data_IF_415912507737
#
_entry.id   IF_415912507737
#
_cell.length_a   1.000
_cell.length_b   1.000
_cell.length_c   1.000
_cell.angle_alpha   90.00
_cell.angle_beta   90.00
_cell.angle_gamma   90.00
#
_symmetry.space_group_name_H-M   'P 1'
#
loop_
_entity.id
_entity.type
_entity.pdbx_description
1 polymer ?
#
# COMPACT_ATOMS: atom_id res chain seq x y z
N UNK A 1 -12.65 2.59 -21.12
CA UNK A 1 -11.35 2.05 -20.21
C UNK A 1 -11.46 2.01 -18.92
N UNK A 2 -11.12 0.50 -18.75
CA UNK A 2 -10.89 0.27 -17.03
C UNK A 2 -10.41 0.81 -16.08
N UNK A 3 -10.91 0.84 -15.20
CA UNK A 3 -10.17 1.30 -13.62
C UNK A 3 -8.88 0.80 -13.15
N UNK A 4 -8.79 -0.24 -13.67
CA UNK A 4 -7.19 -1.32 -13.64
C UNK A 4 -6.36 -0.43 -14.57
N UNK A 5 -7.12 -0.31 -15.92
CA UNK A 5 -5.69 0.22 -16.99
C UNK A 5 -5.72 1.54 -16.09
N UNK A 6 -6.32 2.37 -15.89
CA UNK A 6 -6.31 4.17 -15.23
C UNK A 6 -5.46 4.13 -14.25
N UNK A 7 -5.27 3.16 -13.78
CA UNK A 7 -4.23 2.94 -12.73
C UNK A 7 -3.03 2.72 -13.18
N UNK A 8 -2.85 1.64 -13.75
CA UNK A 8 -1.65 1.08 -14.18
C UNK A 8 -0.67 1.98 -15.44
N UNK A 9 -1.63 2.57 -15.96
CA UNK A 9 -1.21 3.97 -17.02
C UNK A 9 -0.82 4.82 -16.04
N UNK A 10 -1.53 5.18 -15.20
CA UNK A 10 -0.87 6.20 -13.93
C UNK A 10 0.39 6.03 -13.37
N UNK A 11 0.74 4.99 -12.98
CA UNK A 11 2.02 4.19 -12.14
C UNK A 11 2.71 3.92 -13.57
N UNK A 12 3.03 3.87 -14.70
CA UNK A 12 3.49 3.61 -15.61
C UNK A 12 4.29 4.95 -15.93
N UNK A 13 4.02 6.34 -15.48
CA UNK A 13 4.30 7.52 -16.13
C UNK A 13 5.68 7.58 -15.42
N UNK A 14 6.70 7.99 -15.95
CA UNK A 14 7.78 8.08 -14.99
C UNK A 14 7.58 9.31 -14.29
N UNK A 15 6.77 9.52 -13.26
CA UNK A 15 7.03 10.35 -12.07
C UNK A 15 6.43 9.92 -11.07
N UNK A 16 7.21 10.57 -10.33
CA UNK A 16 7.22 10.34 -8.51
C UNK A 16 5.57 11.01 -8.46
N UNK A 17 4.84 10.06 -8.14
CA UNK A 17 3.36 10.09 -7.62
C UNK A 17 2.94 9.39 -6.42
N UNK A 18 1.98 9.90 -5.80
CA UNK A 18 1.38 8.96 -4.91
C UNK A 18 -0.12 8.62 -4.84
N UNK A 19 -0.63 7.48 -5.37
CA UNK A 19 -2.00 7.27 -5.46
C UNK A 19 -2.74 6.91 -4.05
N UNK A 20 -3.68 7.34 -3.71
CA UNK A 20 -4.93 6.81 -2.71
C UNK A 20 -5.28 5.69 -3.40
N UNK A 21 -6.13 5.14 -2.71
CA UNK A 21 -7.57 3.66 -2.98
C UNK A 21 -7.64 4.23 -1.96
N UNK A 22 -9.01 4.61 -1.55
CA UNK A 22 -9.99 4.67 -0.53
C UNK A 22 -11.45 3.80 -0.76
N UNK A 23 -11.99 3.50 0.51
CA UNK A 23 -12.81 2.80 0.44
C UNK A 23 -13.10 2.10 1.46
N UNK A 24 -14.66 1.66 1.70
CA UNK A 24 -15.35 0.81 3.28
C UNK A 24 -14.32 -0.19 3.19
N UNK A 25 -14.31 -1.05 4.67
CA UNK A 25 -13.80 -2.49 4.92
C UNK A 25 -15.00 -3.42 3.67
N UNK A 26 -14.19 -4.37 3.25
CA UNK A 26 -14.89 -5.47 2.06
C UNK A 26 -15.24 -5.07 0.72
N UNK A 27 -15.14 -3.43 0.18
CA UNK A 27 -15.22 -3.14 -1.07
C UNK A 27 -14.26 -3.54 -2.37
N UNK A 28 -13.55 -4.18 -1.89
CA UNK A 28 -12.46 -5.07 -2.37
C UNK A 28 -11.07 -4.44 -3.10
N UNK A 29 -10.73 -3.15 -2.28
CA UNK A 29 -9.29 -2.58 -2.30
C UNK A 29 -8.51 -3.24 -2.55
N UNK A 30 -8.45 -4.25 -1.74
CA UNK A 30 -7.01 -4.98 -2.26
C UNK A 30 -7.18 -6.06 -3.25
N UNK A 31 -8.41 -6.43 -3.79
CA UNK A 31 -8.74 -7.15 -4.80
C UNK A 31 -7.87 -6.02 -5.92
N UNK A 32 -8.47 -5.36 -6.10
CA UNK A 32 -8.60 -4.18 -7.26
C UNK A 32 -6.82 -3.34 -7.51
N UNK A 33 -5.93 -3.62 -5.95
CA UNK A 33 -4.77 -3.64 -6.17
C UNK A 33 -4.27 -5.20 -6.44
N UNK A 34 -4.64 -5.74 -6.60
CA UNK A 34 -3.82 -6.98 -6.82
C UNK A 34 -4.26 -7.57 -8.57
N UNK A 35 -5.39 -6.99 -9.07
CA UNK A 35 -5.77 -6.80 -10.52
C UNK A 35 -4.60 -5.72 -11.48
N UNK A 36 -4.29 -4.52 -10.33
CA UNK A 36 -3.36 -3.95 -10.90
C UNK A 36 -2.11 -3.74 -11.35
N UNK A 37 -1.69 -4.85 -10.00
CA UNK A 37 -0.36 -4.94 -9.69
C UNK A 37 -0.24 -6.87 -10.95
N UNK A 38 -0.94 -7.33 -11.23
CA UNK A 38 -1.40 -8.27 -12.24
C UNK A 38 -0.64 -7.87 -13.78
N UNK A 39 -1.67 -6.36 -13.94
CA UNK A 39 -1.87 -5.96 -15.16
C UNK A 39 -0.42 -5.28 -15.27
N UNK A 40 0.29 -4.58 -14.43
CA UNK A 40 1.43 -3.75 -14.36
C UNK A 40 2.95 -4.74 -14.78
N UNK A 41 2.40 -6.12 -14.27
CA UNK A 41 3.21 -7.33 -15.08
C UNK A 41 3.80 -7.77 -16.07
N UNK A 42 2.14 -7.68 -16.51
CA UNK A 42 1.87 -8.03 -18.16
C UNK A 42 2.40 -7.16 -18.67
N UNK A 43 2.06 -6.10 -18.90
CA UNK A 43 2.74 -4.49 -19.69
C UNK A 43 3.99 -4.13 -19.56
N UNK A 44 4.89 -5.06 -18.46
CA UNK A 44 6.31 -5.10 -18.45
C UNK A 44 7.24 -5.93 -19.66
N UNK A 45 6.29 -6.61 -20.24
CA UNK A 45 7.24 -7.74 -20.81
C UNK A 45 7.72 -6.56 -22.12
N UNK A 46 7.37 -5.56 -23.11
CA UNK A 46 8.73 -4.86 -23.57
C UNK A 46 9.18 -3.54 -22.92
N UNK A 47 9.36 -3.58 -21.56
CA UNK A 47 9.74 -2.49 -20.76
C UNK A 47 10.32 -2.87 -19.37
N UNK A 48 10.95 -2.35 -19.43
CA UNK A 48 11.58 -2.42 -17.69
C UNK A 48 10.85 -3.01 -16.85
N UNK A 49 10.51 -4.35 -15.95
CA UNK A 49 10.09 -4.64 -15.24
C UNK A 49 9.79 -4.09 -14.31
N UNK A 50 8.29 -3.61 -14.05
CA UNK A 50 8.18 -2.67 -12.48
C UNK A 50 7.78 -3.72 -11.85
N UNK A 51 8.77 -3.44 -10.34
CA UNK A 51 8.10 -4.24 -8.96
C UNK A 51 7.72 -3.81 -8.18
N UNK A 52 6.86 -3.82 -7.43
CA UNK A 52 5.81 -3.84 -6.59
C UNK A 52 6.66 -4.41 -5.13
N UNK A 53 7.00 -3.29 -4.16
CA UNK A 53 7.29 -4.07 -2.57
C UNK A 53 5.41 -3.49 -1.73
N UNK A 54 4.93 -4.39 -1.77
CA UNK A 54 3.56 -4.76 -1.15
C UNK A 54 3.44 -4.46 0.54
N UNK A 55 3.33 -3.68 1.27
CA UNK A 55 3.97 -3.26 2.36
C UNK A 55 2.40 -3.61 3.05
N UNK A 56 1.79 -4.98 3.97
CA UNK A 56 0.77 -4.64 4.81
C UNK A 56 1.35 -3.96 6.63
N UNK A 57 0.40 -3.02 6.63
CA UNK A 57 0.61 -2.28 7.68
C UNK A 57 -0.27 -2.79 9.24
N UNK A 58 -0.93 -4.01 8.92
CA UNK A 58 -1.90 -4.24 9.78
C UNK A 58 -1.02 -5.36 10.89
N UNK A 59 -0.47 -4.94 12.07
CA UNK A 59 0.23 -5.86 13.37
C UNK A 59 1.59 -5.09 13.19
N UNK A 60 1.62 -3.85 12.51
CA UNK A 60 3.10 -3.18 12.30
C UNK A 60 3.11 -2.45 13.60
N UNK A 61 3.89 -2.48 14.50
CA UNK A 61 3.82 -2.02 15.54
C UNK A 61 4.90 -0.80 15.87
N UNK A 62 6.30 -0.64 14.84
CA UNK A 62 7.05 0.09 14.70
C UNK A 62 7.14 0.62 13.19
N UNK A 63 8.12 2.10 12.85
CA UNK A 63 8.37 2.36 12.01
C UNK A 63 9.79 1.91 11.36
N UNK A 64 10.15 1.40 12.30
CA UNK A 64 11.25 0.31 12.15
C UNK A 64 11.02 -0.75 11.52
N UNK A 65 9.93 -1.18 11.79
CA UNK A 65 9.75 -3.04 10.95
C UNK A 65 9.14 -2.54 9.89
N UNK A 66 8.81 -1.27 9.36
CA UNK A 66 7.91 -1.12 8.08
C UNK A 66 9.02 -0.60 7.18
N UNK A 67 10.53 -0.33 7.43
CA UNK A 67 11.42 -0.13 7.22
C UNK A 67 12.60 -1.30 6.62
N UNK A 68 12.53 -1.83 7.78
CA UNK A 68 13.23 -3.45 7.36
C UNK A 68 12.46 -4.42 6.32
N UNK A 69 11.08 -4.42 6.27
CA UNK A 69 10.44 -4.92 5.46
C UNK A 69 10.64 -4.35 3.90
N UNK A 70 10.53 -2.70 3.53
CA UNK A 70 10.93 -2.35 2.53
C UNK A 70 12.67 -3.15 2.15
N UNK A 71 13.42 -2.78 3.19
CA UNK A 71 14.91 -3.29 2.59
C UNK A 71 14.90 -5.09 2.56
N UNK A 72 14.48 -5.80 2.94
CA UNK A 72 14.07 -7.14 3.12
C UNK A 72 13.42 -7.67 1.20
N UNK A 73 12.24 -6.90 0.86
CA UNK A 73 11.50 -6.99 -0.80
C UNK A 73 12.14 -6.30 -1.68
N UNK A 74 13.15 -4.73 -1.53
CA UNK A 74 13.90 -4.57 -2.27
C UNK A 74 15.10 -5.39 -2.76
N UNK A 75 15.89 -6.16 -1.78
CA UNK A 75 17.15 -6.96 -2.28
C UNK A 75 16.94 -8.36 -2.05
N UNK A 76 15.64 -9.23 -1.26
CA UNK A 76 15.70 -10.08 -0.82
C UNK A 76 15.09 -11.07 -2.15
N UNK A 77 14.61 -10.06 -3.27
CA UNK A 77 14.04 -10.79 -4.67
C UNK A 77 15.06 -10.55 -5.51
N UNK A 78 16.37 -10.10 -5.44
CA UNK A 78 17.02 -10.21 -6.53
C UNK A 78 17.90 -11.36 -6.19
N UNK A 79 17.24 -12.45 -6.90
CA UNK A 79 17.84 -13.69 -7.58
C UNK A 79 19.10 -13.43 -8.23
N UNK A 80 19.71 -12.36 -8.73
CA UNK A 80 21.55 -11.87 -9.10
C UNK A 80 22.19 -11.26 -8.10
N UNK A 81 22.10 -12.00 -6.67
CA UNK A 81 23.04 -11.25 -5.92
C UNK A 81 24.44 -11.02 -6.39
N UNK A 82 25.16 -10.07 -6.51
CA UNK A 82 26.64 -10.15 -6.81
C UNK A 82 27.27 -10.37 -5.41
N UNK A 83 28.14 -10.23 -5.37
CA UNK A 83 29.33 -10.93 -3.95
C UNK A 83 28.80 -9.47 -3.31
N UNK A 84 29.10 -8.33 -4.03
CA UNK A 84 29.44 -7.05 -2.70
C UNK A 84 27.43 -6.55 -2.67
N UNK A 85 26.39 -7.21 -2.87
CA UNK A 85 25.59 -6.88 -2.87
C UNK A 85 25.22 -8.18 -1.57
N UNK A 86 25.95 -8.61 -1.65
CA UNK A 86 25.26 -9.35 -0.38
C UNK A 86 26.55 -9.30 0.96
N UNK A 87 27.34 -8.49 0.34
CA UNK A 87 27.92 -8.08 1.95
C UNK A 87 27.28 -7.08 2.79
N UNK A 88 26.50 -5.73 1.25
CA UNK A 88 25.44 -4.86 1.90
C UNK A 88 24.47 -5.34 2.55
N UNK A 89 23.76 -6.56 2.36
CA UNK A 89 22.55 -7.40 2.86
C UNK A 89 22.41 -8.12 4.61
N UNK A 90 23.92 -8.79 3.96
CA UNK A 90 24.35 -9.48 5.22
C UNK A 90 24.80 -8.26 6.24
N UNK A 91 25.05 -7.49 5.63
CA UNK A 91 26.43 -6.24 6.80
C UNK A 91 24.30 -5.55 7.27
N UNK A 92 23.41 -5.07 6.33
CA UNK A 92 22.19 -4.44 7.23
C UNK A 92 21.33 -5.22 7.75
N UNK A 93 21.59 -6.95 6.85
CA UNK A 93 20.30 -7.79 8.36
C UNK A 93 20.93 -8.17 9.47
N UNK A 94 22.39 -8.32 9.73
CA UNK A 94 23.34 -8.20 10.76
C UNK A 94 23.16 -7.26 12.22
N UNK A 95 22.97 -5.70 11.23
CA UNK A 95 23.21 -4.91 12.07
C UNK A 95 21.86 -4.28 12.17
N UNK A 96 20.68 -4.91 11.64
CA UNK A 96 19.40 -4.73 12.24
C UNK A 96 19.06 -5.92 13.03
N UNK A 97 19.43 -7.16 12.63
CA UNK A 97 19.27 -8.02 13.82
C UNK A 97 19.86 -7.99 15.15
N UNK A 98 20.93 -7.23 15.28
CA UNK A 98 21.55 -7.07 16.43
C UNK A 98 20.89 -6.15 17.13
N UNK A 99 20.07 -7.01 18.04
CA UNK A 99 19.31 -6.15 19.52
C UNK A 99 19.95 -5.11 20.06
N UNK A 100 21.71 -5.12 20.11
CA UNK A 100 22.37 -3.75 20.80
C UNK A 100 22.51 -2.57 19.95
N UNK A 101 22.24 -2.77 19.01
CA UNK A 101 22.52 -1.45 18.36
C UNK A 101 21.45 -0.88 17.95
N UNK A 102 20.76 0.43 18.44
CA UNK A 102 19.68 1.11 18.27
C UNK A 102 20.62 2.69 17.45
N UNK A 103 20.06 1.55 16.07
CA UNK A 103 20.24 2.16 14.60
C UNK A 103 19.29 3.14 14.64
N UNK A 104 19.20 4.47 14.69
CA UNK A 104 18.56 5.48 14.09
C UNK A 104 17.55 4.81 12.83
N UNK A 105 16.19 4.73 12.85
CA UNK A 105 15.69 4.47 11.80
C UNK A 105 15.76 5.17 10.00
N UNK A 106 16.31 6.35 10.24
CA UNK A 106 16.78 7.36 8.96
C UNK A 106 18.21 6.93 9.06
N UNK A 107 19.26 5.96 9.34
CA UNK A 107 20.27 5.35 9.00
C UNK A 107 20.07 4.34 8.06
N UNK A 108 19.09 3.25 8.01
CA UNK A 108 18.39 2.47 7.28
C UNK A 108 18.58 3.31 5.67
N UNK A 109 17.99 4.30 5.88
CA UNK A 109 17.50 5.27 4.69
C UNK A 109 18.54 5.46 4.04
N UNK A 110 19.51 6.20 4.85
CA UNK A 110 20.71 6.48 4.07
C UNK A 110 21.26 5.56 3.16
N UNK A 111 21.07 4.45 4.12
CA UNK A 111 21.93 3.43 2.62
C UNK A 111 21.05 2.48 1.52
N UNK A 112 19.91 3.04 1.44
CA UNK A 112 19.32 2.86 0.08
C UNK A 112 19.92 4.08 -0.96
N UNK A 113 19.98 3.95 -1.74
CA UNK A 113 19.74 5.08 -2.99
C UNK A 113 19.03 5.18 -4.05
N UNK A 114 18.83 6.21 -4.40
CA UNK A 114 17.71 6.37 -5.13
C UNK A 114 17.61 5.55 -6.73
N UNK A 115 18.78 5.30 -6.76
CA UNK A 115 18.74 4.04 -8.08
C UNK A 115 18.29 2.68 -7.08
N UNK A 116 17.53 2.61 -6.22
CA UNK A 116 17.62 1.42 -5.95
C UNK A 116 16.01 1.12 -5.44
N UNK A 117 15.69 2.35 -5.89
CA UNK A 117 13.92 2.74 -6.18
C UNK A 117 13.49 2.63 -7.76
N UNK A 118 14.77 2.68 -8.50
CA UNK A 118 14.44 2.39 -10.25
C UNK A 118 13.03 1.64 -10.39
N UNK A 119 12.17 2.15 -11.14
CA UNK A 119 10.91 1.16 -11.57
C UNK A 119 10.35 0.21 -10.47
N UNK A 120 10.35 0.74 -9.30
CA UNK A 120 10.01 0.34 -7.77
C UNK A 120 8.50 1.36 -7.80
N UNK A 121 7.77 0.73 -7.11
CA UNK A 121 6.24 1.08 -6.71
C UNK A 121 5.71 0.33 -5.15
N UNK A 122 6.47 1.43 -4.33
CA UNK A 122 5.72 1.09 -2.74
C UNK A 122 4.01 1.28 -2.01
N UNK A 123 3.82 0.42 -2.18
CA UNK A 123 2.34 0.04 -1.72
C UNK A 123 1.94 -0.05 -0.26
N UNK A 124 1.19 0.81 0.35
CA UNK A 124 1.32 0.57 1.71
C UNK A 124 -0.63 -0.11 1.51
N UNK A 125 -0.73 -0.27 2.40
CA UNK A 125 -2.47 -1.65 2.54
C UNK A 125 -2.38 -1.98 4.00
N UNK A 126 -3.93 -1.73 4.56
CA UNK A 126 -4.81 -1.36 5.71
C UNK A 126 -3.68 -0.15 6.72
N UNK A 127 -3.59 1.23 6.50
CA UNK A 127 -2.92 1.98 7.11
C UNK A 127 -3.81 2.24 8.53
N UNK A 128 -5.11 2.19 8.40
CA UNK A 128 -6.49 2.57 9.30
C UNK A 128 -5.86 1.61 10.17
N UNK A 129 -5.48 0.55 10.04
CA UNK A 129 -5.03 -1.33 10.64
C UNK A 129 -4.03 -0.77 11.61
N UNK A 130 -3.02 0.09 11.50
CA UNK A 130 -1.58 -0.11 12.17
C UNK A 130 -1.43 0.08 13.23
N UNK A 131 -0.98 0.01 14.44
CA UNK A 131 -0.92 -0.38 15.68
C UNK A 131 -0.64 1.29 15.77
N UNK A 132 -1.24 1.56 17.48
CA UNK A 132 -1.45 2.88 17.80
C UNK A 132 0.08 3.41 18.29
N UNK A 133 1.03 2.64 18.05
CA UNK A 133 2.61 2.99 18.38
C UNK A 133 3.12 3.83 17.02
N UNK A 134 2.33 3.67 16.07
CA UNK A 134 2.97 3.82 14.88
C UNK A 134 2.03 5.02 14.34
N UNK A 135 2.66 6.17 14.08
CA UNK A 135 1.85 7.44 13.95
C UNK A 135 1.42 7.34 12.51
N UNK A 136 0.11 8.14 11.87
CA UNK A 136 0.06 8.19 10.62
C UNK A 136 0.86 9.55 10.07
N UNK A 137 0.98 10.06 10.85
CA UNK A 137 2.72 10.88 10.56
C UNK A 137 3.66 10.29 10.57
N UNK A 138 4.29 9.57 10.65
CA UNK A 138 4.99 9.09 10.00
C UNK A 138 5.35 8.20 8.82
N UNK A 139 4.05 7.65 9.02
CA UNK A 139 3.34 6.89 7.59
C UNK A 139 3.44 7.85 6.08
N UNK A 140 3.02 8.72 6.62
CA UNK A 140 3.17 9.96 5.54
C UNK A 140 4.41 10.83 5.10
N UNK A 141 5.07 10.70 6.57
CA UNK A 141 6.45 11.27 6.02
C UNK A 141 7.65 10.22 5.55
N UNK A 142 7.04 9.18 5.83
CA UNK A 142 7.92 7.92 5.11
C UNK A 142 7.43 7.86 3.62
N UNK A 143 6.14 7.83 3.00
CA UNK A 143 5.40 8.36 1.69
C UNK A 143 6.03 9.72 1.09
N UNK A 144 6.21 10.64 2.02
CA UNK A 144 6.97 11.70 0.95
C UNK A 144 8.31 11.65 1.08
N UNK A 145 9.15 10.69 1.90
CA UNK A 145 10.60 10.54 1.83
C UNK A 145 10.90 9.31 0.42
N UNK A 146 9.57 8.66 0.37
CA UNK A 146 9.78 7.50 -0.79
C UNK A 146 9.35 8.30 -2.19
N UNK A 147 8.88 9.47 -1.94
CA UNK A 147 7.94 10.01 -3.69
C UNK A 147 9.19 11.34 -3.80
N UNK A 148 9.68 11.80 -2.76
CA UNK A 148 10.38 12.94 -3.26
C UNK A 148 11.84 12.71 -2.88
N UNK A 149 12.17 12.20 -2.25
CA UNK A 149 14.01 11.40 -2.42
C UNK A 149 14.04 10.44 -3.27
N UNK A 150 13.53 9.59 -3.11
CA UNK A 150 13.66 8.33 -3.62
C UNK A 150 13.43 8.52 -4.78
N UNK A 151 12.32 9.36 -5.58
CA UNK A 151 11.77 9.35 -7.02
C UNK A 151 11.22 8.08 -7.25
N UNK A 152 10.35 7.19 -6.08
CA UNK A 152 9.30 6.35 -6.46
C UNK A 152 7.51 6.71 -6.42
N UNK A 153 7.35 5.74 -7.05
CA UNK A 153 6.04 5.39 -7.44
C UNK A 153 5.31 4.83 -5.49
N UNK A 154 4.52 5.89 -5.30
CA UNK A 154 3.62 5.10 -3.96
C UNK A 154 2.06 5.22 -3.84
N UNK A 155 1.66 4.18 -3.05
CA UNK A 155 0.44 3.46 -3.23
C UNK A 155 -0.22 3.42 -1.68
N UNK A 156 -1.37 3.86 -1.81
CA UNK A 156 -1.95 4.00 -0.21
C UNK A 156 -3.10 3.37 -0.38
N UNK A 157 -3.43 2.83 0.22
CA UNK A 157 -4.94 1.75 0.60
C UNK A 157 -5.55 1.85 2.12
N UNK A 158 -6.26 2.64 2.03
CA UNK A 158 -6.86 2.84 3.50
C UNK A 158 -8.27 3.06 3.10
N UNK A 159 -9.17 3.03 4.39
CA UNK A 159 -10.51 3.45 4.82
C UNK A 159 -10.73 5.05 5.76
N UNK A 160 -10.86 5.69 4.58
CA UNK A 160 -10.57 7.35 5.10
C UNK A 160 -11.59 7.62 6.08
N UNK A 161 -12.58 6.93 6.82
CA UNK A 161 -13.58 7.53 7.87
C UNK A 161 -12.83 6.88 8.85
N UNK A 162 -12.07 5.63 8.98
CA UNK A 162 -11.61 5.10 10.30
C UNK A 162 -10.17 5.62 10.45
N UNK A 163 -9.74 6.66 8.85
CA UNK A 163 -8.37 7.42 9.41
C UNK A 163 -8.67 8.57 10.20
N UNK A 164 -9.76 9.24 9.43
CA UNK A 164 -9.54 10.35 10.21
C UNK A 164 -10.46 10.82 11.92
N UNK A 165 -11.15 9.37 12.15
CA UNK A 165 -11.55 9.09 13.70
C UNK A 165 -10.14 9.13 14.97
N UNK A 166 -9.92 7.90 13.88
CA UNK A 166 -8.08 7.79 14.80
C UNK A 166 -7.43 8.99 15.10
N UNK A 167 -7.34 9.86 14.26
CA UNK A 167 -6.55 10.81 14.10
C UNK A 167 -7.11 12.01 15.24
N UNK A 168 -8.61 12.17 14.83
CA UNK A 168 -8.94 12.96 16.00
C UNK A 168 -9.21 12.53 17.48
N UNK A 169 -9.08 11.40 18.06
CA UNK A 169 -8.94 10.32 18.89
C UNK A 169 -7.15 10.67 19.79
N UNK A 170 -6.49 10.88 18.72
CA UNK A 170 -5.12 10.38 19.06
C UNK A 170 -4.62 11.92 20.05
N UNK A 171 -5.32 12.95 19.20
CA UNK A 171 -4.90 14.40 20.18
C UNK A 171 -5.51 14.66 21.45
N UNK A 172 -6.33 14.00 22.20
CA UNK A 172 -7.43 14.01 23.61
C UNK A 172 -6.44 13.63 24.61
N UNK A 173 -5.69 14.42 24.44
CA UNK A 173 -5.21 14.16 26.31
C UNK A 173 -6.36 14.75 27.44
N UNK A 174 -6.65 14.55 28.06
CA UNK A 174 -8.09 15.03 28.84
C UNK A 174 -8.32 15.98 29.97
N UNK A 175 -7.64 16.39 29.50
CA UNK A 175 -7.07 17.87 30.83
C UNK A 175 -7.54 19.32 29.97
N UNK A 176 -7.49 19.39 28.24
CA UNK A 176 -7.93 20.76 27.73
C UNK A 176 -9.29 19.93 26.74
N UNK A 177 -9.99 20.05 27.24
CA UNK A 177 -11.64 19.50 26.74
C UNK A 177 -12.44 20.73 26.30
N UNK A 178 -12.04 22.43 26.86
CA UNK A 178 -12.95 23.14 26.44
C UNK A 178 -12.43 23.98 26.07
N UNK A 179 -11.22 24.26 25.19
CA UNK A 179 -10.10 26.01 24.40
C UNK A 179 -9.82 25.45 23.29
N UNK A 180 -9.95 24.27 22.73
CA UNK A 180 -9.44 24.08 21.51
C UNK A 180 -10.32 23.24 20.35
N UNK A 181 -11.73 23.72 19.90
CA UNK A 181 -13.06 23.70 19.36
C UNK A 181 -12.53 23.87 17.89
N UNK A 182 -11.50 24.71 17.43
CA UNK A 182 -11.30 25.59 16.42
C UNK A 182 -9.80 24.95 16.02
N UNK A 183 -8.63 24.50 16.37
CA UNK A 183 -7.42 23.46 15.68
C UNK A 183 -7.11 22.50 15.91
N UNK A 184 -8.14 21.60 15.89
CA UNK A 184 -7.94 20.23 15.44
C UNK A 184 -7.88 19.90 13.84
N UNK A 185 -6.66 20.62 13.02
CA UNK A 185 -7.03 20.34 11.79
C UNK A 185 -6.47 18.89 11.83
N UNK A 186 -7.47 18.21 11.32
CA UNK A 186 -7.22 16.56 10.90
C UNK A 186 -5.90 16.55 10.02
N UNK A 187 -5.44 16.17 10.71
CA UNK A 187 -3.75 15.87 10.30
C UNK A 187 -3.88 15.28 8.82
N UNK A 188 -4.93 14.25 8.32
CA UNK A 188 -5.11 13.71 6.78
C UNK A 188 -5.90 14.53 5.90
N UNK A 189 -6.38 15.78 6.70
CA UNK A 189 -6.64 16.98 5.41
C UNK A 189 -5.34 17.83 4.69
N UNK A 190 -4.57 17.71 6.08
CA UNK A 190 -3.20 18.70 6.03
C UNK A 190 -2.19 18.49 5.15
N UNK A 191 -2.35 16.64 5.56
CA UNK A 191 -1.05 16.42 4.58
C UNK A 191 -2.00 15.84 3.32
N UNK A 192 -2.77 15.33 3.06
CA UNK A 192 -2.88 14.81 1.88
C UNK A 192 -2.65 15.66 0.78
N UNK A 193 -3.07 16.90 0.99
CA UNK A 193 -2.74 17.83 -0.33
C UNK A 193 -1.25 17.68 -1.01
N UNK A 194 -0.32 17.95 0.45
CA UNK A 194 1.25 17.47 0.05
C UNK A 194 1.69 15.86 -0.30
N UNK A 195 0.98 15.27 -0.05
CA UNK A 195 1.60 13.75 -0.26
C UNK A 195 0.64 12.84 -1.52
N UNK A 196 -0.04 12.85 -1.40
CA UNK A 196 -1.60 12.50 -2.23
C UNK A 196 -1.59 13.18 -4.01
N UNK A 197 -1.20 12.84 -4.81
CA UNK A 197 -1.09 13.30 -6.25
C UNK A 197 -2.46 12.97 -6.83
N UNK A 198 -3.47 11.79 -6.48
CA UNK A 198 -4.49 11.28 -7.02
C UNK A 198 -5.26 10.69 -6.02
N UNK A 199 -6.26 10.48 -5.53
CA UNK A 199 -7.40 9.82 -4.73
C UNK A 199 -8.36 9.48 -5.34
N UNK A 200 -8.57 7.95 -5.42
CA UNK A 200 -9.32 7.03 -6.25
C UNK A 200 -10.36 6.30 -4.82
N UNK A 201 -11.46 7.24 -5.02
CA UNK A 201 -12.39 6.21 -3.65
C UNK A 201 -13.63 5.03 -4.40
N UNK A 202 -13.39 3.70 -4.07
CA UNK A 202 -14.28 3.07 -4.44
C UNK A 202 -15.58 3.05 -4.03
N UNK A 203 -16.82 3.04 -4.49
CA UNK A 203 -18.25 3.21 -3.76
C UNK A 203 -18.88 2.11 -3.87
N UNK A 204 -18.34 0.97 -4.92
CA UNK A 204 -19.65 0.12 -5.35
C UNK A 204 -18.55 -1.27 -5.71
N UNK A 205 -18.83 -2.33 -5.05
CA UNK A 205 -17.85 -3.75 -5.54
C UNK A 205 -18.87 -4.83 -6.38
N UNK A 206 -19.75 -3.83 -7.08
CA UNK A 206 -20.41 -5.11 -7.60
C UNK A 206 -19.75 -5.73 -8.73
N UNK A 207 -18.89 -5.00 -9.34
CA UNK A 207 -17.72 -5.55 -10.81
C UNK A 207 -17.09 -6.49 -10.21
N UNK A 208 -16.47 -6.15 -9.05
CA UNK A 208 -15.47 -6.58 -8.52
C UNK A 208 -16.15 -8.21 -7.71
N UNK A 209 -16.94 -8.27 -7.11
CA UNK A 209 -17.60 -9.66 -6.56
C UNK A 209 -18.40 -10.07 -8.10
N UNK A 210 -18.92 -10.27 -9.14
CA UNK A 210 -19.02 -10.67 -10.27
C UNK A 210 -17.75 -11.50 -10.87
N UNK A 211 -16.61 -10.26 -10.86
CA UNK A 211 -15.29 -10.94 -11.19
C UNK A 211 -15.01 -12.06 -10.73
N UNK A 212 -15.13 -12.14 -8.86
CA UNK A 212 -14.75 -13.40 -7.93
C UNK A 212 -15.29 -14.69 -7.84
N UNK A 213 -16.96 -13.92 -7.67
CA UNK A 213 -17.68 -15.18 -8.34
C UNK A 213 -17.48 -15.80 -9.64
N UNK A 214 -17.40 -15.32 -10.78
CA UNK A 214 -16.72 -16.02 -11.85
C UNK A 214 -15.69 -16.79 -12.00
N UNK A 215 -14.65 -16.20 -11.16
CA UNK A 215 -12.94 -17.29 -10.92
C UNK A 215 -13.60 -17.98 -10.42
N UNK A 216 -14.12 -18.08 -9.51
CA UNK A 216 -14.41 -19.36 -8.69
C UNK A 216 -15.09 -20.04 -9.18
N UNK A 217 -16.19 -20.09 -10.01
CA UNK A 217 -17.35 -20.85 -10.55
C UNK A 217 -16.72 -21.38 -11.43
N UNK A 218 -15.42 -20.75 -12.45
CA UNK A 218 -14.70 -21.23 -14.15
C UNK A 218 -13.70 -22.17 -13.51
N UNK A 219 -13.57 -22.57 -11.60
CA UNK A 219 -12.37 -23.65 -11.00
C UNK A 219 -13.23 -24.72 -11.28
N UNK A 220 -14.88 -25.11 -11.26
CA UNK A 220 -15.82 -25.69 -10.91
C UNK A 220 -15.21 -26.18 -12.37
N UNK A 221 -14.90 -27.49 -13.25
CA UNK A 221 -15.09 -28.14 -14.40
C UNK A 221 -16.50 -28.66 -14.57
N UNK A 222 -17.05 -29.34 -13.20
CA UNK A 222 -18.05 -30.20 -14.07
C UNK A 222 -19.53 -29.17 -13.46
N UNK A 223 -19.62 -28.06 -13.85
CA UNK A 223 -20.67 -27.18 -13.28
C UNK A 223 -21.09 -26.98 -14.90
N UNK A 224 -22.66 -27.39 -15.12
CA UNK A 224 -23.12 -26.98 -16.54
C UNK A 224 -23.57 -25.41 -16.06
N UNK A 225 -23.90 -25.17 -17.75
CA UNK A 225 -24.04 -23.35 -17.60
C UNK A 225 -25.20 -23.12 -17.06
N UNK A 226 -25.93 -23.61 -17.18
CA UNK A 226 -27.77 -23.10 -15.75
C UNK A 226 -26.91 -23.52 -14.94
N UNK A 227 -26.37 -24.52 -14.15
CA UNK A 227 -26.39 -24.07 -12.43
C UNK A 227 -24.94 -23.82 -12.86
N UNK A 228 -24.38 -22.89 -13.12
CA UNK A 228 -23.48 -21.78 -13.34
C UNK A 228 -24.19 -20.29 -13.05
N UNK A 229 -25.25 -20.14 -14.25
CA UNK A 229 -25.81 -19.38 -13.71
C UNK A 229 -26.97 -18.86 -12.76
N UNK A 230 -27.22 -19.71 -12.29
CA UNK A 230 -28.35 -19.82 -11.19
C UNK A 230 -27.29 -19.56 -10.13
N UNK A 231 -26.26 -19.87 -9.95
CA UNK A 231 -25.45 -19.75 -8.85
C UNK A 231 -25.13 -18.24 -8.97
N UNK A 232 -24.09 -18.04 -9.63
CA UNK A 232 -24.27 -16.19 -9.94
C UNK A 232 -25.40 -15.14 -9.70
N UNK A 233 -26.60 -15.75 -10.04
CA UNK A 233 -27.70 -14.70 -9.56
C UNK A 233 -27.91 -15.01 -8.05
N UNK A 234 -28.22 -15.85 -7.56
CA UNK A 234 -28.37 -16.23 -5.62
C UNK A 234 -27.33 -15.65 -5.21
N UNK A 235 -25.99 -15.94 -5.62
CA UNK A 235 -25.04 -15.27 -5.22
C UNK A 235 -25.18 -13.50 -4.89
N UNK A 236 -25.51 -13.34 -6.35
CA UNK A 236 -25.75 -11.89 -6.33
C UNK A 236 -27.02 -11.28 -6.08
N UNK A 237 -27.86 -11.70 -5.38
CA UNK A 237 -28.96 -11.59 -4.62
C UNK A 237 -28.59 -11.17 -3.21
N UNK A 238 -28.12 -12.36 -2.79
CA UNK A 238 -27.46 -11.88 -1.65
C UNK A 238 -26.71 -10.73 -0.89
N UNK A 239 -25.89 -10.26 -2.04
CA UNK A 239 -24.80 -9.56 -1.35
C UNK A 239 -25.36 -8.16 -1.93
N UNK A 240 -26.53 -7.85 -2.38
CA UNK A 240 -27.01 -6.60 -2.96
C UNK A 240 -27.25 -6.32 -1.57
#
# INVERSE_FOLDING_TARGET
MNKIDNIANFLNKKSKKCLAINGSWGIGKTYLWKQVEKKLSEDSKDKEDKKVVYIDLFGKESYKQILEEIVFKLYGTYNSITEKTSDIISGLIKKVSCEFIKIEPNAIFSFLKKEDFNNIIVCFDNIERRSDNLSLKEILGLVNLLKEEKECNVVMIFHKGELEEQDSNSTINDKEKQAKQDNSKNWYQTYKEKVIDCEITIKNNDEAAKAIIKEKIDQYTKITDEIRNIIENIIFEIYK
#
